data_IF_798227530893
#
_entry.id   IF_798227530893
#
_cell.length_a   1.000
_cell.length_b   1.000
_cell.length_c   1.000
_cell.angle_alpha   90.00
_cell.angle_beta   90.00
_cell.angle_gamma   90.00
#
_symmetry.space_group_name_H-M   'P 1'
#
loop_
_entity.id
_entity.type
_entity.pdbx_description
1 polymer ?
#
# COMPACT_ATOMS: atom_id res chain seq x y z
N UNK A 1 -0.24 -17.70 2.56
CA UNK A 1 0.46 -17.63 3.26
C UNK A 1 1.46 -16.82 2.80
N UNK A 2 2.75 -16.85 3.75
CA UNK A 2 3.84 -15.91 4.22
C UNK A 2 4.44 -15.74 2.62
N UNK A 3 4.74 -16.91 1.23
CA UNK A 3 5.30 -16.94 0.19
C UNK A 3 4.48 -15.90 -1.10
N UNK A 4 2.98 -15.45 -1.19
CA UNK A 4 2.22 -14.46 -1.45
C UNK A 4 2.95 -13.06 -1.25
N UNK A 5 3.29 -12.51 0.16
CA UNK A 5 3.60 -11.31 0.52
C UNK A 5 5.02 -11.05 0.05
N UNK A 6 5.77 -12.41 -0.42
CA UNK A 6 7.25 -11.82 -0.55
C UNK A 6 7.37 -11.49 -1.54
N UNK A 7 6.26 -12.14 -2.62
CA UNK A 7 6.32 -11.86 -4.07
C UNK A 7 5.85 -10.70 -4.10
N UNK A 8 4.88 -9.98 -3.35
CA UNK A 8 4.75 -8.25 -3.76
C UNK A 8 5.75 -7.47 -3.45
N UNK A 9 6.77 -7.71 -2.34
CA UNK A 9 7.68 -7.18 -1.52
C UNK A 9 8.97 -6.99 -2.48
N UNK A 10 8.99 -7.92 -3.27
CA UNK A 10 10.23 -8.62 -3.97
C UNK A 10 10.50 -7.41 -5.30
N UNK A 11 9.37 -7.02 -6.05
CA UNK A 11 9.53 -5.80 -7.37
C UNK A 11 9.98 -4.75 -6.65
N UNK A 12 11.15 -4.18 -6.66
CA UNK A 12 11.94 -3.28 -6.42
C UNK A 12 13.14 -2.91 -5.34
N UNK A 13 13.79 -1.70 -5.94
CA UNK A 13 14.59 -2.02 -5.10
C UNK A 13 14.60 -1.07 -3.84
N UNK A 14 13.26 0.17 -3.89
CA UNK A 14 12.66 0.82 -2.67
C UNK A 14 11.65 -0.29 -2.50
N UNK A 15 10.87 -1.38 -2.31
CA UNK A 15 9.86 -2.00 -2.64
C UNK A 15 8.98 -1.52 -1.10
N UNK A 16 9.97 -1.41 0.27
CA UNK A 16 9.05 -1.90 1.29
C UNK A 16 9.25 -0.64 2.74
N UNK A 17 8.63 -0.04 2.67
CA UNK A 17 8.84 0.66 3.99
C UNK A 17 7.69 0.62 4.82
N UNK A 18 8.17 0.58 6.18
CA UNK A 18 7.25 0.61 7.43
C UNK A 18 7.60 1.65 8.25
N UNK A 19 6.65 1.80 9.23
CA UNK A 19 6.30 2.36 10.08
C UNK A 19 5.86 2.20 11.46
N UNK A 20 6.10 2.36 12.70
CA UNK A 20 5.75 1.30 13.85
C UNK A 20 4.67 2.86 14.67
N UNK A 21 3.74 2.24 15.34
CA UNK A 21 2.32 3.03 15.67
C UNK A 21 2.11 2.35 17.43
N UNK A 22 3.11 1.99 18.32
CA UNK A 22 2.83 1.43 19.32
C UNK A 22 2.64 0.02 19.22
N UNK A 23 1.45 -0.37 19.27
CA UNK A 23 1.79 -2.62 18.89
C UNK A 23 1.56 -2.89 17.41
N UNK A 24 1.25 -1.28 16.62
CA UNK A 24 1.11 -1.40 14.87
C UNK A 24 2.51 -1.07 14.65
N UNK A 25 2.25 -2.16 13.13
CA UNK A 25 3.67 -1.65 12.14
C UNK A 25 2.65 -1.25 10.83
N UNK A 26 2.54 -0.42 10.15
CA UNK A 26 1.75 -0.29 9.03
C UNK A 26 3.35 -0.37 7.84
N UNK A 27 2.69 -1.53 6.98
CA UNK A 27 3.68 -1.16 6.01
C UNK A 27 2.99 -0.57 4.33
N UNK A 28 4.07 0.05 3.64
CA UNK A 28 3.48 0.69 3.08
C UNK A 28 4.23 0.69 1.94
N UNK A 29 4.07 0.98 0.63
CA UNK A 29 4.70 0.76 -1.06
C UNK A 29 3.89 1.24 -2.23
N UNK A 30 3.98 2.01 -3.40
CA UNK A 30 3.73 2.53 -4.09
C UNK A 30 4.43 2.11 -5.21
N UNK A 31 4.10 1.57 -6.56
CA UNK A 31 5.14 1.15 -7.49
C UNK A 31 4.16 1.10 -8.72
N UNK A 32 4.42 1.42 -10.10
CA UNK A 32 3.58 1.04 -11.45
C UNK A 32 3.46 0.28 -11.25
N UNK A 33 1.90 -0.27 -11.77
CA UNK A 33 1.45 -1.49 -11.61
C UNK A 33 1.95 -2.53 -12.62
N UNK A 34 2.75 -1.96 -13.97
CA UNK A 34 3.23 -3.08 -14.74
C UNK A 34 4.34 -3.98 -14.01
N UNK A 35 4.82 -3.44 -12.80
CA UNK A 35 5.28 -4.12 -11.95
C UNK A 35 4.99 -5.35 -11.28
N UNK A 36 3.27 -5.52 -11.41
CA UNK A 36 3.04 -6.86 -10.86
C UNK A 36 3.00 -7.71 -11.71
N UNK A 37 2.87 -9.01 -11.36
CA UNK A 37 3.10 -10.21 -12.34
C UNK A 37 1.80 -10.52 -12.61
N UNK A 38 1.61 -11.28 -14.14
CA UNK A 38 0.21 -11.07 -14.69
C UNK A 38 -0.89 -11.86 -13.70
N UNK A 39 -0.27 -12.80 -12.99
CA UNK A 39 -1.13 -13.72 -12.06
C UNK A 39 -1.65 -12.97 -10.95
N UNK A 40 -0.74 -11.84 -10.56
CA UNK A 40 -1.02 -11.11 -9.36
C UNK A 40 -2.45 -10.26 -9.50
N UNK A 41 -2.31 -9.36 -10.91
CA UNK A 41 -2.58 -8.76 -11.24
C UNK A 41 -4.12 -8.73 -11.48
N UNK A 42 -4.28 -10.22 -12.11
CA UNK A 42 -5.56 -10.61 -12.31
C UNK A 42 -6.39 -11.38 -10.93
N UNK A 43 -5.89 -11.94 -9.84
CA UNK A 43 -6.44 -12.21 -8.97
C UNK A 43 -6.81 -11.26 -8.10
N UNK A 44 -6.76 -9.87 -8.16
CA UNK A 44 -6.75 -8.97 -7.25
C UNK A 44 -6.96 -8.04 -7.79
N UNK A 45 -7.86 -7.99 -9.23
CA UNK A 45 -8.51 -6.90 -10.57
C UNK A 45 -7.50 -6.01 -10.40
N UNK A 46 -6.32 -5.31 -10.63
CA UNK A 46 -5.38 -4.62 -10.83
C UNK A 46 -5.06 -4.52 -12.21
N UNK A 47 -5.10 -3.28 -12.99
CA UNK A 47 -4.77 -3.06 -14.17
C UNK A 47 -3.44 -3.03 -13.87
N UNK A 48 -2.72 -3.78 -14.87
CA UNK A 48 -1.27 -3.00 -15.41
C UNK A 48 -1.08 -2.19 -16.15
N UNK A 49 -0.50 -0.77 -15.87
CA UNK A 49 0.10 -0.05 -16.77
C UNK A 49 1.34 0.73 -16.65
N UNK A 50 2.21 1.05 -16.82
CA UNK A 50 2.92 1.94 -16.91
C UNK A 50 2.75 3.31 -16.53
N UNK A 51 1.67 3.62 -16.61
CA UNK A 51 1.41 4.93 -16.42
C UNK A 51 0.09 4.82 -14.85
N UNK A 52 0.43 4.10 -14.19
CA UNK A 52 -0.12 3.44 -13.39
C UNK A 52 -0.02 3.08 -12.25
N UNK A 53 0.33 3.91 -10.95
CA UNK A 53 0.42 3.51 -9.57
C UNK A 53 -0.22 2.59 -8.80
N UNK A 54 0.35 1.36 -8.34
CA UNK A 54 -0.58 0.90 -7.41
C UNK A 54 -0.35 1.26 -5.71
N UNK A 55 -0.92 1.50 -5.11
CA UNK A 55 -0.36 1.78 -3.64
C UNK A 55 -1.03 0.65 -2.98
N UNK A 56 0.15 -0.10 -1.78
CA UNK A 56 0.06 -1.29 -0.95
C UNK A 56 0.60 -1.12 0.09
N UNK A 57 -0.87 -1.32 1.32
CA UNK A 57 -1.06 -0.98 2.57
C UNK A 57 -1.21 -2.35 3.35
N UNK A 58 -0.67 -2.61 4.43
CA UNK A 58 -1.19 -3.64 5.29
C UNK A 58 -0.44 -3.10 6.91
N UNK A 59 -1.27 -3.83 7.82
CA UNK A 59 -1.48 -3.07 8.94
C UNK A 59 -1.07 -4.41 10.08
N UNK A 60 -0.39 -4.34 10.52
CA UNK A 60 0.26 -5.57 11.25
C UNK A 60 0.20 -5.24 13.09
N UNK A 61 -0.60 -6.59 13.60
CA UNK A 61 0.01 -6.30 15.27
C UNK A 61 0.53 -6.70 15.76
N UNK A 62 1.59 -6.33 16.26
CA UNK A 62 3.08 -6.74 17.17
C UNK A 62 2.41 -7.46 18.34
N UNK A 63 2.38 -8.61 18.52
CA UNK A 63 2.41 -8.72 20.15
C UNK A 63 3.07 -10.06 20.77
N UNK A 64 3.83 -10.01 21.82
CA UNK A 64 4.99 -10.55 22.56
C UNK A 64 5.57 -11.98 22.59
N UNK A 65 6.36 -12.49 21.75
CA UNK A 65 6.49 -13.33 21.93
C UNK A 65 5.70 -14.61 20.54
N UNK A 66 5.59 -13.79 19.98
CA UNK A 66 3.98 -14.10 18.50
C UNK A 66 5.00 -13.79 17.30
N UNK A 67 4.36 -14.05 16.06
CA UNK A 67 4.41 -13.66 15.07
C UNK A 67 3.67 -12.36 15.02
N UNK A 68 3.55 -11.02 14.19
CA UNK A 68 3.03 -10.58 14.13
C UNK A 68 1.62 -11.15 13.34
N UNK A 69 0.18 -10.14 13.42
CA UNK A 69 -0.60 -10.66 12.69
C UNK A 69 -1.37 -9.42 11.81
N UNK A 70 -2.01 -9.85 10.79
CA UNK A 70 -2.51 -9.18 10.31
C UNK A 70 -3.67 -8.63 10.78
N UNK A 71 -4.29 -7.22 10.80
CA UNK A 71 -5.64 -7.11 11.29
C UNK A 71 -6.23 -5.80 10.23
N UNK A 72 -7.31 -5.89 10.39
CA UNK A 72 -8.49 -5.27 9.87
C UNK A 72 -8.26 -3.71 10.25
N UNK A 73 -8.29 -2.90 9.20
CA UNK A 73 -8.51 -1.33 9.16
C UNK A 73 -9.15 -0.28 8.66
N UNK A 74 -10.12 0.77 8.56
CA UNK A 74 -10.03 2.12 7.93
C UNK A 74 -9.00 2.23 6.93
N UNK A 75 -8.80 2.44 5.59
CA UNK A 75 -8.06 3.09 5.03
C UNK A 75 -7.92 3.71 4.01
N UNK A 76 -8.09 4.97 4.41
CA UNK A 76 -8.18 6.48 3.28
C UNK A 76 -6.71 7.05 2.58
N UNK A 77 -6.92 7.17 1.79
CA UNK A 77 -5.32 8.08 1.36
C UNK A 77 -5.41 9.00 0.06
N UNK A 78 -4.71 9.51 0.17
CA UNK A 78 -4.81 10.66 -0.87
C UNK A 78 -3.15 11.27 -1.61
N UNK A 79 -2.97 11.52 -2.92
CA UNK A 79 -2.09 12.31 -3.16
C UNK A 79 -2.35 13.09 -3.54
N UNK A 80 -0.83 13.96 -3.65
CA UNK A 80 -0.37 15.41 -4.00
C UNK A 80 0.82 15.47 -4.53
N UNK A 81 0.23 16.56 -6.08
CA UNK A 81 1.29 16.36 -6.71
C UNK A 81 2.27 17.34 -6.78
N UNK A 82 3.45 17.69 -7.24
CA UNK A 82 4.24 19.33 -6.96
C UNK A 82 3.55 20.25 -7.88
N UNK A 83 2.64 20.58 -8.01
CA UNK A 83 1.62 21.70 -8.56
C UNK A 83 0.43 21.76 -7.89
N UNK A 84 0.34 20.97 -6.98
CA UNK A 84 -0.15 21.29 -5.90
C UNK A 84 -2.24 20.88 -6.19
N UNK A 85 -2.22 19.88 -7.31
CA UNK A 85 -3.18 19.13 -7.78
C UNK A 85 -3.80 17.54 -6.22
N UNK A 86 -4.65 17.55 -5.71
CA UNK A 86 -4.67 16.44 -4.88
C UNK A 86 -6.06 15.46 -5.32
N UNK A 87 -5.67 14.40 -5.28
CA UNK A 87 -6.36 13.09 -6.00
C UNK A 87 -6.45 12.31 -4.25
N UNK A 88 -7.82 12.18 -4.00
CA UNK A 88 -8.47 10.82 -3.46
C UNK A 88 -8.13 9.15 -4.19
N UNK A 89 -7.73 8.93 -3.55
CA UNK A 89 -6.89 7.17 -3.95
C UNK A 89 -8.60 6.46 -3.10
N UNK A 90 -8.80 5.64 -4.23
CA UNK A 90 -9.93 4.49 -3.27
C UNK A 90 -9.56 3.20 -3.16
N UNK A 91 -9.31 3.12 -1.71
CA UNK A 91 -8.83 1.61 -1.12
C UNK A 91 -9.88 0.91 -0.87
N UNK A 92 -9.47 -0.47 -1.45
CA UNK A 92 -10.13 -1.69 -1.33
C UNK A 92 -9.33 -2.65 -0.70
N UNK A 93 -10.31 -3.32 0.47
CA UNK A 93 -9.61 -4.64 0.91
C UNK A 93 -9.47 -5.69 0.38
N UNK A 94 -8.09 -6.83 0.18
CA UNK A 94 -7.79 -7.62 -0.71
C UNK A 94 -7.27 -8.93 0.58
N UNK A 95 -8.13 -9.89 0.99
CA UNK A 95 -7.82 -10.94 1.57
C UNK A 95 -7.04 -11.54 0.65
N UNK A 96 -5.87 -12.65 1.17
CA UNK A 96 -5.27 -13.42 0.86
C UNK A 96 -4.65 -14.63 1.71
N UNK A 97 -5.74 -15.98 1.97
CA UNK A 97 -5.41 -16.90 2.67
C UNK A 97 -6.40 -16.58 3.68
N UNK A 98 -6.30 -17.01 5.16
CA UNK A 98 -6.24 -16.57 6.32
C UNK A 98 -5.55 -15.49 6.58
N UNK A 99 -4.53 -15.25 6.04
CA UNK A 99 -3.26 -14.80 6.84
C UNK A 99 -3.00 -13.22 6.81
N UNK A 100 -3.43 -13.14 5.77
CA UNK A 100 -2.86 -11.82 4.97
C UNK A 100 -4.00 -10.56 4.49
N UNK A 101 -4.13 -9.54 4.64
CA UNK A 101 -4.90 -8.45 4.54
C UNK A 101 -4.13 -7.31 3.96
N UNK A 102 -4.90 -6.83 2.85
CA UNK A 102 -4.09 -5.98 2.26
C UNK A 102 -5.14 -5.04 1.53
N UNK A 103 -4.74 -3.32 1.74
CA UNK A 103 -5.32 -2.56 0.88
C UNK A 103 -4.58 -1.85 -0.18
N UNK A 104 -5.40 -1.94 -1.10
CA UNK A 104 -4.95 -1.32 -2.53
C UNK A 104 -5.96 -0.50 -2.69
N UNK A 105 -5.18 0.24 -3.77
CA UNK A 105 -5.57 1.90 -4.59
C UNK A 105 -4.76 1.79 -5.30
N UNK A 106 -4.95 2.67 -6.85
CA UNK A 106 -4.36 2.72 -8.22
C UNK A 106 -4.77 4.23 -8.26
N UNK A 107 -3.94 4.74 -8.83
CA UNK A 107 -3.76 6.13 -9.50
C UNK A 107 -2.98 6.31 -10.66
N UNK A 108 -3.39 6.86 -11.82
CA UNK A 108 -2.93 7.42 -12.47
C UNK A 108 -1.89 7.93 -12.48
N UNK A 109 -0.46 8.06 -12.96
CA UNK A 109 0.68 8.46 -12.82
C UNK A 109 1.74 9.32 -14.52
N UNK A 110 2.12 10.29 -14.35
CA UNK A 110 2.85 10.75 -15.43
C UNK A 110 4.30 10.39 -15.36
N UNK A 111 4.75 10.41 -16.68
CA UNK A 111 6.51 10.61 -16.10
C UNK A 111 7.25 11.59 -15.36
N UNK A 112 7.93 11.05 -14.95
CA UNK A 112 8.55 11.69 -13.12
C UNK A 112 7.53 12.70 -12.51
N UNK A 113 6.70 12.34 -12.53
CA UNK A 113 5.55 13.22 -11.43
C UNK A 113 5.87 12.69 -10.17
N UNK A 114 6.23 13.86 -8.96
CA UNK A 114 6.16 13.01 -7.67
C UNK A 114 4.69 13.91 -6.91
N UNK A 115 4.47 12.45 -6.26
CA UNK A 115 3.34 12.93 -5.13
C UNK A 115 4.07 12.55 -3.79
N UNK A 116 3.19 13.48 -3.19
CA UNK A 116 2.96 13.00 -1.52
C UNK A 116 1.88 12.60 -1.32
N UNK A 117 2.22 11.68 -0.36
CA UNK A 117 1.05 10.12 -0.21
C UNK A 117 0.52 10.98 1.23
N UNK A 118 -0.58 10.80 1.83
CA UNK A 118 -1.11 10.44 2.86
C UNK A 118 -2.09 9.64 3.04
N UNK A 119 -1.79 8.84 4.34
CA UNK A 119 -2.83 7.57 4.33
C UNK A 119 -3.04 7.69 5.98
N UNK A 120 -4.59 7.38 6.20
CA UNK A 120 -4.89 7.64 7.44
C UNK A 120 -5.25 6.19 7.83
N UNK A 121 -4.99 5.26 8.70
CA UNK A 121 -4.92 4.28 9.02
C UNK A 121 -5.79 3.62 10.38
N UNK A 122 -6.74 3.08 10.55
CA UNK A 122 -7.56 3.03 11.86
C UNK A 122 -7.93 1.71 11.87
N UNK A 123 -6.98 1.15 12.97
CA UNK A 123 -7.07 -0.02 13.38
C UNK A 123 -8.51 -0.48 13.77
N UNK A 124 -9.11 -1.92 13.46
CA UNK A 124 -10.38 -2.32 14.13
C UNK A 124 -10.40 -2.06 15.49
N UNK A 125 -11.38 -1.62 16.36
CA UNK A 125 -11.07 -1.22 17.84
C UNK A 125 -10.06 -0.26 18.10
N UNK A 126 -9.73 0.95 17.22
CA UNK A 126 -9.19 1.97 17.64
C UNK A 126 -9.55 3.45 17.67
N UNK A 127 -9.56 4.20 18.05
CA UNK A 127 -10.35 5.47 17.67
C UNK A 127 -9.62 6.58 17.10
N UNK A 128 -8.42 6.21 17.45
CA UNK A 128 -7.53 7.34 16.65
C UNK A 128 -6.61 6.82 15.20
N UNK A 129 -7.01 7.73 13.97
CA UNK A 129 -6.01 6.90 13.15
C UNK A 129 -4.38 7.25 13.51
N UNK A 130 -3.64 6.49 12.46
CA UNK A 130 -2.50 6.94 12.18
C UNK A 130 -2.13 7.36 10.35
N UNK A 131 -1.27 8.45 10.75
CA UNK A 131 -0.97 8.89 9.47
C UNK A 131 0.40 8.75 9.24
N UNK A 132 0.37 7.93 7.61
CA UNK A 132 1.75 7.68 7.02
C UNK A 132 2.03 8.53 5.80
N UNK A 133 2.89 9.50 5.82
CA UNK A 133 3.37 10.47 4.91
C UNK A 133 4.27 9.76 4.08
N UNK A 134 4.52 9.49 2.89
CA UNK A 134 5.65 9.74 2.45
C UNK A 134 5.56 10.03 0.62
N UNK A 135 6.93 10.09 0.07
CA UNK A 135 7.06 10.77 -0.69
C UNK A 135 7.35 9.91 -2.39
N UNK A 136 7.04 9.85 -3.48
CA UNK A 136 7.76 9.02 -4.47
C UNK A 136 7.47 9.42 -5.61
N UNK A 137 8.37 9.58 -6.79
CA UNK A 137 8.26 9.87 -8.28
C UNK A 137 8.23 8.65 -8.61
N UNK A 138 7.08 8.80 -9.82
CA UNK A 138 6.75 7.98 -10.73
C UNK A 138 7.91 7.73 -11.98
N UNK A 139 7.79 7.11 -12.90
CA UNK A 139 8.25 6.65 -14.21
C UNK A 139 7.64 6.22 -14.93
N UNK A 140 7.40 6.43 -16.00
CA UNK A 140 6.15 5.82 -17.05
C UNK A 140 7.19 5.47 -18.41
N UNK A 141 8.40 5.56 -18.50
CA UNK A 141 9.44 5.99 -19.62
C UNK A 141 10.44 4.94 -19.31
#
# INVERSE_FOLDING_TARGET
TLASLTLMLSVGVNAQQSQQFGDYTVHYNALNSSLISNDVAKAYGIRRSDSRALINISVLKNTENVLPTAVKATVTASARNLTGQTRKIEMREVTEGDDAIYYIGELSVRNMETFDFSVMVTPEGQSKPFNVKFRQQFYTE
#
